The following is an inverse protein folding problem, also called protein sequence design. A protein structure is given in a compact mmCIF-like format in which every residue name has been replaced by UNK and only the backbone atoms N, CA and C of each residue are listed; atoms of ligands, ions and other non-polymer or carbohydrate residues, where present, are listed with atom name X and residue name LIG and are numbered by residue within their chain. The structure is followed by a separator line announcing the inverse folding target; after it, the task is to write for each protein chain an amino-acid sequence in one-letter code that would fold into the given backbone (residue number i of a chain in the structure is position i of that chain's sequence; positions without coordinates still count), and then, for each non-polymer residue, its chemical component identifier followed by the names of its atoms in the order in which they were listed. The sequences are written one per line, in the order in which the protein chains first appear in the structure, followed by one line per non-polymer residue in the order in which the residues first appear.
data_IF_918167818492
#
_entry.id   IF_918167818492
#
_cell.length_a   1.000
_cell.length_b   1.000
_cell.length_c   1.000
_cell.angle_alpha   90.00
_cell.angle_beta   90.00
_cell.angle_gamma   90.00
#
_symmetry.space_group_name_H-M   'P 1'
#
loop_
_entity.id
_entity.type
_entity.pdbx_description
1 polymer ?
#
# COMPACT_ATOMS: atom_id res chain seq x y z
N UNK A 1 5.56 12.98 22.61
CA UNK A 1 6.36 13.42 21.51
C UNK A 1 5.25 13.14 20.81
N UNK A 2 4.85 14.19 19.89
CA UNK A 2 3.50 14.39 18.75
C UNK A 2 4.39 14.33 17.71
N UNK A 3 4.34 12.72 17.16
CA UNK A 3 5.28 12.48 15.97
C UNK A 3 4.34 12.77 14.81
N UNK A 4 4.17 14.45 14.71
CA UNK A 4 3.41 14.65 13.45
C UNK A 4 4.06 14.90 12.20
N UNK A 5 4.36 13.81 10.97
CA UNK A 5 4.72 14.18 9.97
C UNK A 5 4.46 15.11 9.24
N UNK A 6 5.14 16.10 8.75
CA UNK A 6 4.67 17.14 8.10
C UNK A 6 4.35 16.83 6.85
N UNK A 7 3.41 17.83 6.03
CA UNK A 7 2.11 17.56 4.61
C UNK A 7 3.68 17.00 3.55
N UNK A 8 4.58 17.64 3.48
CA UNK A 8 5.98 17.15 2.32
C UNK A 8 5.94 15.59 2.35
N UNK A 9 6.66 15.51 3.68
CA UNK A 9 6.95 13.74 4.20
C UNK A 9 5.48 12.94 3.35
N UNK A 10 4.07 13.19 3.98
CA UNK A 10 3.10 12.64 3.50
C UNK A 10 2.68 12.96 2.12
N UNK A 11 3.10 13.76 1.46
CA UNK A 11 2.99 13.58 0.10
C UNK A 11 4.17 12.90 -0.85
N UNK A 12 5.31 12.96 -0.09
CA UNK A 12 6.60 11.97 -0.71
C UNK A 12 5.99 10.65 -0.70
N UNK A 13 5.41 10.02 0.14
CA UNK A 13 5.25 8.72 0.45
C UNK A 13 4.15 7.84 -1.05
N UNK A 14 3.42 8.95 -0.52
CA UNK A 14 2.27 9.00 -1.90
C UNK A 14 2.71 8.83 -3.26
N UNK A 15 3.85 10.21 -3.80
CA UNK A 15 4.49 9.96 -4.93
C UNK A 15 5.04 8.75 -5.03
N UNK A 16 5.84 8.18 -4.26
CA UNK A 16 6.77 7.03 -4.41
C UNK A 16 5.71 5.58 -4.76
N UNK A 17 4.11 5.67 -4.74
CA UNK A 17 3.31 4.70 -4.80
C UNK A 17 3.04 4.94 -6.61
N UNK A 18 3.07 6.23 -7.16
CA UNK A 18 3.10 6.51 -8.58
C UNK A 18 3.46 5.64 -9.88
N UNK A 19 2.71 5.25 -10.52
CA UNK A 19 3.05 4.26 -11.94
C UNK A 19 2.57 2.74 -11.48
N UNK A 20 2.40 2.70 -10.11
CA UNK A 20 2.39 0.97 -9.52
C UNK A 20 0.64 0.76 -9.66
N UNK A 21 0.21 -0.14 -8.99
CA UNK A 21 -0.87 -0.91 -9.25
C UNK A 21 -1.17 -1.29 -7.42
N UNK A 22 -2.46 -0.74 -6.95
CA UNK A 22 -2.63 -1.25 -5.55
C UNK A 22 -3.15 -2.33 -5.46
N UNK A 23 -3.12 -3.34 -5.30
CA UNK A 23 -4.53 -4.43 -5.25
C UNK A 23 -5.37 -4.71 -3.78
N UNK A 24 -6.15 -4.89 -3.83
CA UNK A 24 -7.15 -5.70 -2.73
C UNK A 24 -6.70 -7.35 -2.47
N UNK A 25 -6.41 -7.61 -1.14
CA UNK A 25 -6.44 -9.14 -0.44
C UNK A 25 -7.10 -8.72 1.04
N UNK A 26 -7.67 -10.56 0.79
CA UNK A 26 -8.04 -10.40 2.47
C UNK A 26 -7.64 -11.74 2.80
N UNK A 27 -6.29 -12.27 2.66
CA UNK A 27 -5.57 -12.94 3.08
C UNK A 27 -3.90 -13.16 2.69
N UNK A 28 -3.04 -13.25 3.10
CA UNK A 28 -1.83 -13.02 3.25
C UNK A 28 -1.13 -14.18 1.68
N UNK A 29 -2.01 -15.26 1.36
CA UNK A 29 -1.66 -15.87 0.13
C UNK A 29 -1.82 -15.08 -0.89
N UNK A 30 -3.20 -14.09 -0.72
CA UNK A 30 -2.62 -13.34 -1.93
C UNK A 30 -2.39 -12.24 -2.06
N UNK A 31 -1.56 -11.51 -0.70
CA UNK A 31 -0.88 -10.18 -0.65
C UNK A 31 0.14 -11.14 -1.45
N UNK A 32 1.03 -12.01 -1.11
CA UNK A 32 2.38 -12.92 -1.99
C UNK A 32 2.29 -12.96 -3.33
N UNK A 33 0.57 -12.99 -3.84
CA UNK A 33 0.23 -13.48 -5.43
C UNK A 33 0.73 -11.72 -6.10
N UNK A 34 0.09 -10.88 -4.98
CA UNK A 34 0.23 -9.64 -5.53
C UNK A 34 1.52 -8.92 -6.11
N UNK A 35 2.67 -9.44 -4.76
CA UNK A 35 4.11 -8.78 -4.23
C UNK A 35 4.68 -9.72 -5.72
N UNK A 36 4.00 -10.55 -5.88
CA UNK A 36 4.89 -11.22 -6.89
C UNK A 36 4.33 -11.10 -8.59
N UNK A 37 3.17 -10.52 -9.13
CA UNK A 37 2.54 -10.05 -9.54
C UNK A 37 3.00 -8.36 -10.09
N UNK A 38 3.86 -8.30 -9.24
CA UNK A 38 4.55 -6.30 -9.45
C UNK A 38 3.67 -5.62 -8.58
N UNK A 39 3.03 -6.03 -7.65
CA UNK A 39 1.80 -5.05 -6.91
C UNK A 39 2.43 -3.43 -6.60
N UNK A 40 2.70 -2.37 -6.61
CA UNK A 40 3.63 -1.14 -5.25
C UNK A 40 2.77 -1.55 -4.32
N UNK A 41 1.56 -1.67 -3.92
CA UNK A 41 1.25 -1.68 -2.49
C UNK A 41 0.24 -3.12 -2.58
N UNK A 42 -0.36 -3.24 -1.34
CA UNK A 42 -1.37 -3.89 -0.97
C UNK A 42 -2.91 -3.34 -0.46
N UNK A 43 -4.03 -3.55 -0.24
CA UNK A 43 -4.72 -2.70 0.41
C UNK A 43 -5.53 -4.05 0.88
N UNK A 44 -5.40 -4.49 2.93
CA UNK A 44 -6.22 -5.39 3.17
C UNK A 44 -7.35 -5.24 3.79
N UNK A 45 -8.84 -5.80 2.51
CA UNK A 45 -10.21 -5.75 3.20
C UNK A 45 -10.06 -6.81 4.53
N UNK A 46 -11.02 -6.53 5.11
CA UNK A 46 -11.72 -7.60 6.02
C UNK A 46 -12.82 -8.18 5.02
N UNK A 47 -12.85 -10.05 5.31
CA UNK A 47 -13.81 -10.72 4.71
C UNK A 47 -15.61 -10.25 4.65
N UNK A 48 -16.09 -9.87 3.69
CA UNK A 48 -17.54 -9.26 4.44
C UNK A 48 -18.33 -10.71 4.75
#
# INVERSE_FOLDING_TARGET
MRDEATFRVKAGLAEMLKGGVIMDVVDAEQARIAEAAGAAAVMALERV
#
